data_IF_724203420163
#
_entry.id   IF_724203420163
#
_cell.length_a   1.000
_cell.length_b   1.000
_cell.length_c   1.000
_cell.angle_alpha   90.00
_cell.angle_beta   90.00
_cell.angle_gamma   90.00
#
_symmetry.space_group_name_H-M   'P 1'
#
loop_
_entity.id
_entity.type
_entity.pdbx_description
1 polymer ?
#
# COMPACT_ATOMS: atom_id res chain seq x y z
N UNK A 1 41.10 29.47 -70.40
CA UNK A 1 40.08 29.68 -68.92
C UNK A 1 39.28 28.67 -68.95
N UNK A 2 39.36 27.72 -67.70
CA UNK A 2 38.69 26.62 -67.56
C UNK A 2 37.25 26.99 -66.99
N UNK A 3 36.12 27.20 -68.00
CA UNK A 3 35.12 27.26 -67.26
C UNK A 3 34.43 26.15 -66.39
N UNK A 4 34.46 26.47 -65.24
CA UNK A 4 33.75 25.78 -63.90
C UNK A 4 32.65 25.39 -64.15
N UNK A 5 32.20 24.01 -64.74
CA UNK A 5 30.98 23.29 -64.79
C UNK A 5 30.51 23.57 -63.83
N UNK A 6 29.48 24.02 -63.75
CA UNK A 6 27.61 23.31 -62.37
C UNK A 6 27.97 21.83 -61.86
N UNK A 7 28.42 21.74 -60.87
CA UNK A 7 28.59 20.54 -59.88
C UNK A 7 27.37 19.84 -60.08
N UNK A 8 26.12 20.34 -60.27
CA UNK A 8 24.49 20.09 -60.51
C UNK A 8 24.42 19.26 -61.85
N UNK A 9 25.07 20.02 -62.58
CA UNK A 9 24.93 19.77 -64.04
C UNK A 9 25.67 18.39 -64.29
N UNK A 10 26.54 18.28 -63.95
CA UNK A 10 27.35 17.35 -64.18
C UNK A 10 27.11 15.85 -63.44
N UNK A 11 26.59 15.98 -62.13
CA UNK A 11 25.67 14.98 -61.24
C UNK A 11 24.57 14.53 -62.06
N UNK A 12 23.81 15.41 -62.68
CA UNK A 12 22.74 15.11 -63.31
C UNK A 12 22.63 14.46 -64.87
N UNK A 13 24.15 14.71 -65.55
CA UNK A 13 24.20 14.30 -66.50
C UNK A 13 25.06 12.72 -66.64
N UNK A 14 25.72 12.47 -65.44
CA UNK A 14 26.08 11.47 -64.83
C UNK A 14 25.60 10.37 -64.21
N UNK A 15 24.04 10.74 -63.52
CA UNK A 15 22.78 10.48 -62.88
C UNK A 15 21.81 9.84 -64.59
N UNK A 16 21.43 10.42 -65.74
CA UNK A 16 20.71 10.05 -66.66
C UNK A 16 22.12 9.19 -67.62
N UNK A 17 23.22 9.23 -68.08
CA UNK A 17 24.06 8.80 -69.17
C UNK A 17 24.36 7.43 -68.43
N UNK A 18 24.71 7.33 -66.83
CA UNK A 18 24.70 5.96 -66.75
C UNK A 18 23.72 5.83 -64.78
N UNK A 19 22.68 5.38 -65.55
CA UNK A 19 22.12 5.24 -64.29
C UNK A 19 22.00 4.11 -63.66
N UNK A 20 22.37 2.92 -64.09
CA UNK A 20 23.19 1.69 -63.24
C UNK A 20 24.23 2.37 -62.26
N UNK A 21 25.17 2.94 -62.64
CA UNK A 21 26.44 3.54 -61.41
C UNK A 21 25.72 4.08 -60.81
N UNK A 22 25.11 5.17 -60.80
CA UNK A 22 24.21 6.28 -59.91
C UNK A 22 23.51 5.70 -58.99
N UNK A 23 22.28 4.44 -59.43
CA UNK A 23 21.80 3.63 -58.42
C UNK A 23 23.11 2.33 -57.32
N UNK A 24 23.70 1.92 -58.14
CA UNK A 24 25.00 1.47 -57.48
C UNK A 24 25.25 2.23 -56.45
N UNK A 25 25.70 3.56 -56.71
CA UNK A 25 27.08 4.53 -55.67
C UNK A 25 25.74 4.70 -54.60
N UNK A 26 24.04 5.23 -54.82
CA UNK A 26 23.36 5.78 -54.02
C UNK A 26 22.73 4.42 -53.10
N UNK A 27 22.71 2.94 -53.45
CA UNK A 27 22.39 1.85 -52.79
C UNK A 27 23.65 1.58 -51.62
N UNK A 28 25.37 1.64 -52.22
CA UNK A 28 25.91 1.52 -51.20
C UNK A 28 26.19 2.64 -50.26
N UNK A 29 25.98 4.18 -50.48
CA UNK A 29 25.76 5.26 -49.45
C UNK A 29 24.93 4.78 -48.48
N UNK A 30 23.59 4.39 -48.69
CA UNK A 30 22.45 3.52 -47.95
C UNK A 30 23.15 2.36 -47.22
N UNK A 31 23.49 1.56 -47.17
CA UNK A 31 24.03 0.29 -46.83
C UNK A 31 25.33 1.33 -45.75
N UNK A 32 26.21 1.76 -46.20
CA UNK A 32 27.32 2.64 -45.64
C UNK A 32 26.78 3.59 -44.32
N UNK A 33 26.17 4.15 -44.86
CA UNK A 33 24.92 4.48 -43.69
C UNK A 33 24.13 4.05 -42.67
N UNK A 34 23.43 3.18 -42.87
CA UNK A 34 22.75 2.15 -42.22
C UNK A 34 23.46 1.10 -41.47
N UNK A 35 25.18 0.90 -41.80
CA UNK A 35 26.01 0.19 -41.16
C UNK A 35 26.20 0.69 -39.79
N UNK A 36 25.81 2.15 -39.65
CA UNK A 36 25.90 2.80 -37.90
C UNK A 36 24.32 3.07 -37.78
N UNK A 37 23.87 2.40 -37.79
CA UNK A 37 22.59 1.98 -36.95
C UNK A 37 22.18 0.99 -35.35
N UNK A 38 23.78 0.48 -35.78
CA UNK A 38 24.05 -0.64 -34.78
C UNK A 38 24.61 0.27 -33.29
N UNK A 39 25.01 1.10 -33.84
CA UNK A 39 25.94 2.12 -32.54
C UNK A 39 25.03 3.44 -32.08
N UNK A 40 23.64 3.16 -32.45
CA UNK A 40 22.72 3.69 -31.63
C UNK A 40 22.06 2.94 -30.47
N UNK A 41 22.77 3.92 -29.49
CA UNK A 41 22.06 3.57 -28.30
C UNK A 41 21.13 3.94 -27.48
N UNK A 42 19.59 3.53 -27.31
CA UNK A 42 18.66 4.28 -26.56
C UNK A 42 18.88 4.72 -25.41
N UNK A 43 18.95 5.44 -24.69
CA UNK A 43 19.12 5.32 -23.54
C UNK A 43 17.34 5.75 -22.65
N UNK A 44 17.14 4.67 -22.55
CA UNK A 44 15.46 4.32 -21.41
C UNK A 44 15.48 4.71 -20.21
N UNK A 45 16.66 5.31 -19.67
CA UNK A 45 16.48 6.09 -18.25
C UNK A 45 15.97 7.03 -18.27
N UNK A 46 15.19 7.15 -17.07
CA UNK A 46 14.43 8.76 -16.96
C UNK A 46 15.24 10.01 -16.80
N UNK A 47 16.59 9.72 -16.73
CA UNK A 47 17.60 10.78 -16.98
C UNK A 47 17.96 11.34 -18.13
N UNK A 48 17.36 10.27 -19.36
CA UNK A 48 17.86 10.54 -20.94
C UNK A 48 16.38 11.50 -21.32
N UNK A 49 15.47 12.21 -20.49
CA UNK A 49 14.32 12.95 -20.66
C UNK A 49 14.51 14.23 -20.16
N UNK A 50 15.72 14.17 -19.08
CA UNK A 50 15.72 15.90 -18.55
C UNK A 50 16.92 16.38 -19.34
N UNK A 51 16.53 17.84 -19.62
CA UNK A 51 17.67 18.69 -19.78
C UNK A 51 18.68 19.51 -18.57
N UNK A 52 19.91 19.21 -18.73
CA UNK A 52 20.92 19.48 -18.37
C UNK A 52 20.68 20.92 -17.88
N UNK A 53 19.94 21.10 -16.39
CA UNK A 53 20.45 22.95 -15.87
C UNK A 53 20.05 22.71 -14.58
N UNK A 54 19.99 24.17 -13.83
CA UNK A 54 20.25 24.02 -12.58
C UNK A 54 18.80 23.69 -11.84
N UNK A 55 17.49 24.10 -12.40
CA UNK A 55 16.11 23.14 -12.18
C UNK A 55 16.42 21.64 -11.85
N UNK A 56 17.00 20.76 -12.54
CA UNK A 56 16.88 19.80 -12.80
C UNK A 56 18.28 19.21 -11.76
N UNK A 57 19.15 19.74 -11.72
CA UNK A 57 20.27 19.35 -10.65
C UNK A 57 19.73 19.61 -9.35
N UNK A 58 18.57 20.57 -9.16
CA UNK A 58 18.08 20.55 -7.78
C UNK A 58 17.03 19.37 -7.01
N UNK A 59 16.80 19.26 -8.39
CA UNK A 59 15.72 17.84 -8.38
C UNK A 59 16.83 16.87 -7.79
N UNK A 60 17.72 16.06 -8.78
CA UNK A 60 18.73 15.14 -8.24
C UNK A 60 18.91 15.40 -6.85
N UNK A 61 19.58 16.56 -6.61
CA UNK A 61 19.96 17.09 -5.16
C UNK A 61 19.12 16.70 -3.97
N UNK A 62 17.84 16.97 -4.56
CA UNK A 62 16.29 16.69 -3.48
C UNK A 62 16.41 15.35 -3.42
N UNK A 63 16.42 14.52 -4.20
CA UNK A 63 15.87 13.51 -4.55
C UNK A 63 17.41 12.46 -4.01
N UNK A 64 18.69 12.38 -3.87
CA UNK A 64 19.93 12.05 -3.57
C UNK A 64 19.70 12.37 -1.84
N UNK A 65 19.09 13.57 -1.48
CA UNK A 65 19.31 13.46 0.33
C UNK A 65 18.36 13.62 0.57
N UNK A 66 16.98 13.36 0.09
CA UNK A 66 15.63 13.47 1.27
C UNK A 66 14.84 12.31 0.27
N UNK A 67 14.89 11.52 -0.57
CA UNK A 67 13.96 10.85 -1.16
C UNK A 67 14.41 9.33 -0.49
N UNK A 68 13.60 8.39 -0.15
CA UNK A 68 13.63 6.80 -0.18
C UNK A 68 13.55 6.32 -1.04
N UNK A 69 14.30 5.74 -2.10
CA UNK A 69 13.86 5.21 -3.16
C UNK A 69 12.86 4.04 -2.91
N UNK A 70 11.40 4.41 -3.19
CA UNK A 70 10.50 3.74 -2.96
C UNK A 70 9.60 4.04 -4.07
N UNK A 71 9.51 3.26 -4.67
CA UNK A 71 8.32 2.68 -5.98
C UNK A 71 7.24 2.64 -5.25
N UNK A 72 5.97 3.07 -5.96
CA UNK A 72 4.38 3.22 -5.04
C UNK A 72 3.76 2.67 -6.18
N UNK A 73 3.31 0.96 -6.15
CA UNK A 73 2.53 -0.12 -6.94
C UNK A 73 1.39 0.13 -6.41
N UNK A 74 0.25 0.57 -8.08
CA UNK A 74 -1.12 0.80 -7.08
C UNK A 74 -1.89 0.11 -8.23
N UNK A 75 -2.94 -0.86 -7.61
CA UNK A 75 -3.89 -1.14 -8.54
C UNK A 75 -5.34 -0.21 -8.29
N UNK A 76 -5.48 0.39 -9.24
CA UNK A 76 -7.09 1.59 -9.63
C UNK A 76 -8.22 0.45 -10.04
N UNK A 77 -9.03 0.16 -9.20
CA UNK A 77 -10.69 -0.68 -9.37
C UNK A 77 -11.41 0.17 -9.52
N UNK A 78 -12.14 0.18 -10.55
CA UNK A 78 -13.92 1.27 -11.15
C UNK A 78 -14.70 0.22 -10.68
N UNK A 79 -16.16 1.18 -9.70
CA UNK A 79 -16.98 0.42 -9.94
C UNK A 79 -17.77 1.73 -9.91
N UNK A 80 -19.29 1.48 -10.28
CA UNK A 80 -19.98 1.94 -10.26
C UNK A 80 -20.67 2.76 -9.33
N UNK A 81 -21.59 4.15 -9.35
CA UNK A 81 -21.40 4.90 -8.20
C UNK A 81 -22.75 4.01 -6.76
N UNK A 82 -22.33 3.81 -6.19
CA UNK A 82 -23.16 3.07 -4.92
C UNK A 82 -22.72 1.55 -4.69
N UNK A 83 -21.87 0.96 -5.69
CA UNK A 83 -21.36 -0.21 -5.53
C UNK A 83 -20.74 -0.16 -3.98
N UNK A 84 -19.88 0.21 -4.00
CA UNK A 84 -19.31 -0.02 -2.72
C UNK A 84 -19.94 0.12 -1.06
N UNK A 85 -21.57 0.32 -1.39
CA UNK A 85 -22.53 0.75 -0.31
C UNK A 85 -23.81 -0.43 -0.05
N UNK A 86 -23.46 -1.66 -1.42
CA UNK A 86 -24.52 -2.41 -1.73
C UNK A 86 -23.72 -3.33 -2.37
N UNK A 87 -22.78 -3.43 -2.78
CA UNK A 87 -22.21 -4.87 -3.38
C UNK A 87 -21.21 -5.12 -2.20
N UNK A 88 -21.81 -6.57 -1.58
CA UNK A 88 -20.07 -7.24 -1.57
C UNK A 88 -19.18 -7.58 -2.04
N UNK A 89 -19.55 -8.30 -3.42
CA UNK A 89 -18.89 -8.52 -4.57
C UNK A 89 -18.02 -7.44 -4.68
N UNK A 90 -17.76 -6.79 -4.72
CA UNK A 90 -17.08 -5.02 -4.63
C UNK A 90 -16.14 -5.54 -3.94
N UNK A 91 -16.73 -5.32 -2.33
CA UNK A 91 -15.18 -5.43 -1.50
C UNK A 91 -14.58 -6.92 -1.65
N UNK A 92 -15.15 -7.94 -1.86
CA UNK A 92 -14.76 -9.48 -2.53
C UNK A 92 -13.39 -8.66 -3.60
N UNK A 93 -13.74 -8.24 -4.59
CA UNK A 93 -12.92 -7.99 -5.44
C UNK A 93 -11.50 -7.21 -4.85
N UNK A 94 -11.96 -5.93 -4.18
CA UNK A 94 -11.14 -5.19 -3.49
C UNK A 94 -9.98 -5.94 -2.66
N UNK A 95 -10.60 -7.40 -1.45
CA UNK A 95 -9.84 -7.96 -1.06
C UNK A 95 -9.41 -9.02 -1.80
N UNK A 96 -9.50 -9.36 -2.93
CA UNK A 96 -8.74 -10.28 -3.80
C UNK A 96 -7.67 -9.50 -4.71
N UNK A 97 -7.87 -8.16 -5.22
CA UNK A 97 -6.63 -7.60 -5.51
C UNK A 97 -5.76 -7.16 -4.54
N UNK A 98 -5.76 -7.01 -3.53
CA UNK A 98 -4.65 -6.47 -1.88
C UNK A 98 -4.36 -7.99 -2.27
N UNK A 99 -4.78 -8.72 -1.58
CA UNK A 99 -4.41 -10.18 -1.63
C UNK A 99 -3.46 -10.85 -2.69
N UNK A 100 -3.64 -10.29 -4.30
CA UNK A 100 -2.56 -10.92 -5.23
C UNK A 100 -1.63 -9.78 -4.96
N UNK A 101 -2.18 -8.66 -4.78
CA UNK A 101 -0.49 -7.89 -4.69
C UNK A 101 0.16 -7.76 -3.76
N UNK A 102 -0.32 -8.51 -2.10
CA UNK A 102 0.46 -8.62 -1.03
C UNK A 102 1.23 -9.63 -1.35
N UNK A 103 0.64 -10.34 -2.23
CA UNK A 103 1.28 -12.35 -2.37
C UNK A 103 2.08 -12.40 -3.70
N UNK A 104 1.89 -11.16 -4.60
CA UNK A 104 2.95 -11.72 -5.78
C UNK A 104 4.20 -11.55 -5.64
N UNK A 105 4.88 -13.05 -6.26
CA UNK A 105 5.95 -13.83 -6.09
C UNK A 105 7.51 -12.69 -6.21
N UNK A 106 6.82 -12.12 -7.80
CA UNK A 106 7.98 -10.66 -8.01
C UNK A 106 8.10 -9.47 -7.21
N UNK A 107 6.76 -9.36 -6.38
CA UNK A 107 7.11 -8.04 -5.82
C UNK A 107 7.39 -8.44 -4.21
N UNK A 108 7.15 -9.60 -3.56
CA UNK A 108 7.36 -9.93 -1.99
C UNK A 108 8.73 -9.25 -1.51
N UNK A 109 10.03 -9.58 -2.12
CA UNK A 109 11.17 -9.24 -1.85
C UNK A 109 11.56 -8.13 -1.93
N UNK A 110 10.78 -7.05 -2.31
CA UNK A 110 10.89 -5.42 -2.43
C UNK A 110 9.72 -5.07 -1.49
N UNK A 111 8.97 -5.92 -0.44
CA UNK A 111 7.81 -4.79 0.36
C UNK A 111 8.85 -4.11 1.42
N UNK A 112 8.36 -2.75 1.19
CA UNK A 112 8.78 -2.01 2.54
C UNK A 112 7.31 -1.85 3.68
N UNK A 113 7.25 -2.16 4.87
CA UNK A 113 6.69 -1.76 5.69
C UNK A 113 6.54 -0.54 6.04
N UNK A 114 5.43 0.44 5.38
CA UNK A 114 4.87 2.11 5.45
C UNK A 114 4.37 1.84 6.34
N UNK A 115 3.08 1.28 6.35
CA UNK A 115 1.67 1.18 7.03
C UNK A 115 1.95 0.50 8.36
N UNK A 116 1.92 0.71 9.43
CA UNK A 116 2.24 0.24 10.86
C UNK A 116 2.83 -1.23 10.68
N UNK A 117 4.02 -1.24 9.59
CA UNK A 117 4.95 -2.65 9.42
C UNK A 117 4.57 -3.21 8.88
N UNK A 118 3.07 -2.97 8.21
CA UNK A 118 2.43 -4.06 6.67
C UNK A 118 3.40 -3.10 5.60
N UNK A 119 2.95 -3.71 4.57
CA UNK A 119 3.92 -3.62 2.92
C UNK A 119 2.86 -2.99 1.99
N UNK A 120 1.70 -2.96 1.85
CA UNK A 120 0.26 -2.28 1.71
C UNK A 120 -0.69 -1.84 2.10
N UNK A 121 -1.48 -0.75 1.86
CA UNK A 121 -2.63 -0.51 1.80
C UNK A 121 -4.02 -0.49 1.49
N UNK A 122 -4.74 -0.99 1.31
CA UNK A 122 -5.61 -1.16 0.50
C UNK A 122 -7.19 -0.94 1.28
N UNK A 123 -8.42 -0.62 0.89
CA UNK A 123 -9.42 -0.49 1.40
C UNK A 123 -9.95 -1.57 2.30
N UNK A 124 -9.99 -2.97 1.54
CA UNK A 124 -9.97 -3.97 2.38
C UNK A 124 -9.31 -4.39 4.05
N UNK A 125 -8.10 -3.94 3.39
CA UNK A 125 -7.72 -4.44 4.44
C UNK A 125 -7.40 -3.62 6.03
N UNK A 126 -7.66 -2.09 5.56
CA UNK A 126 -8.22 -0.81 6.19
C UNK A 126 -9.36 -1.09 7.24
N UNK A 127 -10.54 -1.95 6.40
CA UNK A 127 -12.00 -1.81 6.63
C UNK A 127 -11.54 -3.16 7.72
N UNK A 128 -10.97 -3.93 7.45
CA UNK A 128 -10.49 -5.19 8.37
C UNK A 128 -9.60 -5.23 9.83
N UNK A 129 -9.13 -4.08 9.66
CA UNK A 129 -8.42 -3.29 10.87
C UNK A 129 -9.60 -2.77 11.69
N UNK A 130 -10.12 -1.90 10.86
CA UNK A 130 -11.00 -0.97 11.93
C UNK A 130 -12.03 -1.75 12.26
N UNK A 131 -12.50 -2.74 11.81
CA UNK A 131 -13.42 -4.19 12.30
C UNK A 131 -13.14 -4.26 13.49
N UNK A 132 -11.63 -4.95 13.34
CA UNK A 132 -11.03 -5.32 13.84
C UNK A 132 -10.47 -4.73 15.70
N UNK A 133 -10.29 -3.27 15.67
CA UNK A 133 -10.15 -3.16 16.72
C UNK A 133 -10.82 -1.66 17.17
N UNK A 134 -11.78 -0.97 15.95
CA UNK A 134 -12.57 0.14 16.77
C UNK A 134 -14.18 0.04 16.79
N UNK A 135 -14.62 -0.99 15.36
CA UNK A 135 -15.96 -0.95 15.58
C UNK A 135 -16.72 -1.60 16.17
N UNK A 136 -18.10 -1.01 16.98
CA UNK A 136 -18.83 -1.28 17.74
C UNK A 136 -19.63 -2.44 17.72
N UNK A 137 -20.20 -2.46 15.99
CA UNK A 137 -20.67 -4.23 15.94
C UNK A 137 -20.10 -4.87 15.53
N UNK A 138 -18.41 -5.04 15.67
CA UNK A 138 -17.67 -6.37 15.69
C UNK A 138 -17.23 -6.96 17.24
N UNK A 139 -17.36 -5.95 18.00
CA UNK A 139 -16.32 -5.67 19.59
C UNK A 139 -17.20 -7.13 20.27
N UNK A 140 -16.49 -8.00 20.93
CA UNK A 140 -16.77 -9.26 21.35
C UNK A 140 -16.59 -9.57 22.50
N UNK A 141 -15.14 -8.42 22.92
CA UNK A 141 -14.78 -8.55 23.81
C UNK A 141 -14.85 -7.53 25.39
N UNK A 142 -15.15 -6.02 24.94
CA UNK A 142 -15.22 -5.06 25.61
C UNK A 142 -16.68 -5.14 26.77
N UNK A 143 -17.21 -5.96 26.66
CA UNK A 143 -18.47 -6.30 27.82
C UNK A 143 -17.78 -7.21 28.65
N UNK A 144 -17.64 -8.44 28.39
CA UNK A 144 -17.15 -9.58 29.21
C UNK A 144 -15.42 -8.76 29.81
N UNK A 145 -15.18 -8.31 29.42
CA UNK A 145 -14.15 -7.60 30.24
C UNK A 145 -14.15 -6.98 31.07
N UNK A 146 -15.19 -5.66 30.74
CA UNK A 146 -15.98 -4.76 31.61
C UNK A 146 -16.63 -5.51 33.20
N UNK A 147 -17.15 -6.55 32.61
CA UNK A 147 -18.03 -7.37 33.48
C UNK A 147 -16.83 -8.21 34.65
N UNK A 148 -15.96 -8.34 33.91
CA UNK A 148 -14.69 -9.08 34.63
C UNK A 148 -13.83 -8.33 35.79
N UNK A 149 -13.79 -7.05 35.05
CA UNK A 149 -12.79 -5.88 35.78
C UNK A 149 -13.61 -5.41 37.11
N UNK A 150 -15.29 -5.47 36.85
CA UNK A 150 -15.73 -4.86 37.72
C UNK A 150 -15.99 -6.49 39.07
N UNK A 151 -16.14 -7.52 39.08
CA UNK A 151 -15.92 -8.75 39.72
C UNK A 151 -14.53 -8.47 40.31
N UNK A 152 -13.31 -8.27 39.73
CA UNK A 152 -12.27 -7.91 40.71
C UNK A 152 -12.43 -7.08 41.41
N UNK A 153 -12.86 -5.89 41.00
CA UNK A 153 -13.10 -4.35 41.72
C UNK A 153 -14.03 -5.13 42.77
N UNK A 154 -15.17 -5.64 43.28
CA UNK A 154 -15.59 -6.11 44.48
C UNK A 154 -15.19 -7.54 44.80
N UNK A 155 -14.36 -8.61 44.32
CA UNK A 155 -13.78 -9.59 45.06
C UNK A 155 -13.05 -9.42 46.25
N UNK A 156 -13.52 -10.12 47.40
CA UNK A 156 -12.98 -10.36 48.60
C UNK A 156 -11.83 -11.12 48.78
N UNK A 157 -10.76 -11.49 49.68
CA UNK A 157 -9.50 -12.24 49.63
C UNK A 157 -9.98 -13.62 49.18
N UNK A 158 -10.94 -13.95 49.64
CA UNK A 158 -10.72 -15.65 49.14
C UNK A 158 -11.68 -15.69 47.66
N UNK A 159 -12.08 -14.88 46.92
CA UNK A 159 -12.28 -14.95 45.58
C UNK A 159 -11.18 -14.08 44.39
N UNK A 160 -10.83 -13.13 45.32
CA UNK A 160 -9.82 -12.19 44.02
C UNK A 160 -9.04 -12.92 43.55
N UNK A 161 -8.24 -13.90 43.67
CA UNK A 161 -7.16 -14.67 42.56
C UNK A 161 -8.09 -15.32 41.74
N UNK A 162 -9.32 -15.40 41.76
CA UNK A 162 -10.23 -16.10 40.44
C UNK A 162 -10.79 -15.11 39.94
N UNK A 163 -11.24 -14.14 40.38
CA UNK A 163 -11.79 -12.85 39.42
C UNK A 163 -10.27 -12.55 38.53
N UNK A 164 -8.96 -11.98 39.00
CA UNK A 164 -8.22 -11.58 38.36
C UNK A 164 -7.61 -12.82 37.17
N UNK A 165 -7.13 -13.76 38.02
CA UNK A 165 -7.50 -15.05 36.98
C UNK A 165 -8.61 -15.14 35.91
N UNK A 166 -9.90 -15.31 35.71
CA UNK A 166 -10.79 -14.76 34.30
C UNK A 166 -10.68 -13.12 34.03
N UNK A 167 -9.94 -12.26 34.65
CA UNK A 167 -9.58 -11.41 33.39
C UNK A 167 -8.64 -11.18 32.76
N UNK A 168 -7.71 -11.81 33.45
CA UNK A 168 -6.43 -12.16 32.59
C UNK A 168 -6.75 -13.36 31.46
N UNK A 169 -7.58 -13.98 31.85
CA UNK A 169 -7.75 -15.09 30.62
C UNK A 169 -8.53 -14.10 29.35
N UNK A 170 -9.93 -13.10 29.76
CA UNK A 170 -10.05 -12.30 28.91
C UNK A 170 -9.55 -11.48 28.35
N UNK A 171 -8.58 -11.02 28.28
CA UNK A 171 -7.60 -9.78 28.12
C UNK A 171 -6.72 -11.08 26.77
N UNK A 172 -6.98 -12.17 26.46
CA UNK A 172 -6.57 -12.52 25.63
C UNK A 172 -7.78 -12.48 24.52
N UNK A 173 -9.03 -12.15 24.21
CA UNK A 173 -9.98 -11.97 23.67
C UNK A 173 -9.73 -10.42 23.24
N UNK A 174 -8.72 -9.38 23.81
CA UNK A 174 -8.27 -8.34 23.38
C UNK A 174 -7.66 -8.18 21.98
N UNK A 175 -8.37 -8.03 20.55
CA UNK A 175 -7.87 -7.97 19.53
C UNK A 175 -6.49 -6.91 19.34
N UNK A 176 -5.42 -7.91 18.76
CA UNK A 176 -3.99 -7.48 18.58
C UNK A 176 -4.35 -6.18 17.59
N UNK A 177 -3.36 -5.18 17.36
CA UNK A 177 -3.27 -3.45 16.37
C UNK A 177 -2.43 -4.04 15.68
N UNK A 178 -1.90 -5.55 15.64
CA UNK A 178 -0.82 -5.48 13.58
C UNK A 178 -2.25 -5.48 12.64
N UNK A 179 -1.56 -4.87 11.77
CA UNK A 179 -2.10 -4.15 10.88
C UNK A 179 -2.76 -5.39 9.74
N UNK A 180 -3.82 -5.90 8.97
CA UNK A 180 -4.37 -7.63 8.28
C UNK A 180 -3.10 -8.07 7.66
N UNK A 181 -3.10 -9.22 7.53
CA UNK A 181 -2.08 -10.16 6.48
C UNK A 181 -2.71 -10.34 5.27
N UNK A 182 -2.05 -10.80 4.73
CA UNK A 182 -1.96 -11.18 3.22
C UNK A 182 -3.82 -12.86 3.57
N UNK A 183 -3.32 -13.40 4.63
CA UNK A 183 -4.47 -14.76 4.80
C UNK A 183 -5.81 -13.90 5.61
N UNK A 184 -5.59 -12.69 6.56
CA UNK A 184 -6.42 -11.90 6.95
C UNK A 184 -7.26 -11.51 6.07
N UNK A 185 -6.82 -11.04 4.64
CA UNK A 185 -7.58 -9.88 3.64
C UNK A 185 -8.28 -11.43 2.77
N UNK A 186 -7.59 -12.49 2.59
CA UNK A 186 -8.30 -13.79 1.60
C UNK A 186 -9.28 -14.23 2.53
N UNK A 187 -9.12 -14.70 4.09
CA UNK A 187 -10.06 -15.08 4.72
C UNK A 187 -11.48 -14.12 4.76
N UNK A 188 -11.33 -12.94 5.03
CA UNK A 188 -12.44 -11.75 5.44
C UNK A 188 -13.37 -11.61 4.32
N UNK A 189 -14.43 -12.02 5.22
CA UNK A 189 -16.19 -11.64 4.49
C UNK A 189 -16.46 -10.41 4.76
N UNK A 190 -16.82 -9.94 3.73
CA UNK A 190 -17.54 -8.42 3.97
C UNK A 190 -18.90 -8.49 4.84
N UNK A 191 -19.24 -9.74 4.85
CA UNK A 191 -21.33 -9.53 4.99
C UNK A 191 -21.73 -8.59 3.86
N UNK A 192 -22.36 -7.54 4.76
CA UNK A 192 -23.41 -6.65 4.06
C UNK A 192 -22.66 -5.62 4.55
N UNK A 193 -22.41 -4.54 3.63
CA UNK A 193 -21.45 -3.32 3.40
C UNK A 193 -22.75 -2.77 3.97
N UNK A 194 -23.92 -2.18 4.02
CA UNK A 194 -24.97 -1.66 4.71
C UNK A 194 -24.99 -1.88 6.40
N UNK A 195 -24.49 -2.80 6.59
CA UNK A 195 -24.70 -3.12 8.23
C UNK A 195 -23.07 -2.30 8.42
N UNK A 196 -22.49 -2.32 8.18
CA UNK A 196 -21.07 -1.70 9.03
C UNK A 196 -20.46 -0.11 8.33
N UNK A 197 -20.83 -0.18 6.87
CA UNK A 197 -19.83 1.25 6.67
C UNK A 197 -21.09 2.27 7.14
N UNK A 198 -22.51 2.37 7.50
CA UNK A 198 -22.52 3.49 7.86
C UNK A 198 -21.96 3.92 9.64
N UNK A 199 -21.35 3.11 10.18
CA UNK A 199 -20.58 3.18 11.20
C UNK A 199 -19.24 4.01 11.22
N UNK A 200 -18.60 3.54 9.75
CA UNK A 200 -17.54 3.63 9.15
C UNK A 200 -17.62 5.25 9.27
N UNK A 201 -18.56 5.39 8.00
CA UNK A 201 -19.17 6.63 7.73
C UNK A 201 -19.43 7.67 8.62
N UNK A 202 -19.72 7.14 9.63
CA UNK A 202 -20.29 8.51 11.18
C UNK A 202 -19.26 8.12 12.08
N UNK A 203 -17.99 7.79 11.82
CA UNK A 203 -16.55 7.80 12.36
C UNK A 203 -17.49 7.29 14.13
N UNK A 204 -18.46 5.95 14.01
CA UNK A 204 -18.79 5.31 15.51
C UNK A 204 -17.14 4.24 15.41
N UNK A 205 -16.84 4.54 16.81
CA UNK A 205 -15.80 3.88 17.41
C UNK A 205 -16.37 2.95 18.81
N UNK A 206 -15.21 2.12 19.58
CA UNK A 206 -14.81 1.28 20.61
C UNK A 206 -14.23 2.41 21.40
N UNK A 207 -14.02 3.82 21.75
CA UNK A 207 -13.78 4.78 22.48
C UNK A 207 -14.17 4.51 23.23
N UNK A 208 -15.72 4.68 23.76
CA UNK A 208 -16.28 4.80 24.76
C UNK A 208 -16.34 3.45 25.60
N UNK A 209 -16.33 2.38 25.02
CA UNK A 209 -15.92 1.09 25.47
C UNK A 209 -14.79 1.17 26.25
N UNK A 210 -13.05 1.29 25.77
CA UNK A 210 -11.94 1.51 26.21
C UNK A 210 -11.65 2.38 26.68
N UNK A 211 -12.46 3.75 26.89
CA UNK A 211 -11.93 4.64 27.80
C UNK A 211 -12.73 4.27 29.54
N UNK A 212 -13.91 3.13 29.37
CA UNK A 212 -14.58 2.70 30.71
C UNK A 212 -13.36 1.99 31.40
N UNK A 213 -13.15 0.65 30.43
CA UNK A 213 -12.04 -0.27 31.08
C UNK A 213 -11.11 0.14 31.57
N UNK A 214 -10.48 1.12 30.98
CA UNK A 214 -8.99 2.24 31.51
C UNK A 214 -9.71 2.73 33.25
N UNK A 215 -10.97 3.41 32.12
CA UNK A 215 -11.30 4.13 34.03
C UNK A 215 -11.00 2.66 34.90
N UNK A 216 -11.94 1.67 34.89
CA UNK A 216 -12.36 1.06 36.07
C UNK A 216 -10.88 -0.10 36.45
N UNK A 217 -10.03 -0.30 35.32
CA UNK A 217 -8.44 -1.05 35.22
C UNK A 217 -7.85 0.22 36.14
N UNK A 218 -8.17 1.62 36.15
CA UNK A 218 -6.91 2.31 36.92
C UNK A 218 -7.84 2.45 38.53
N UNK A 219 -8.57 1.98 39.08
CA UNK A 219 -9.49 2.14 40.18
C UNK A 219 -8.92 0.64 40.89
N UNK A 220 -8.62 -0.54 40.05
CA UNK A 220 -8.69 -1.41 41.23
C UNK A 220 -7.86 -1.94 42.20
N UNK A 221 -7.17 -0.78 42.09
CA UNK A 221 -6.23 -0.81 43.48
C UNK A 221 -7.22 -0.06 44.59
N UNK A 222 -7.54 0.67 44.20
CA UNK A 222 -8.34 1.84 45.10
C UNK A 222 -9.08 0.45 46.72
N UNK A 223 -9.06 1.85 48.03
CA UNK A 223 -9.48 0.55 49.03
C UNK A 223 -9.30 -1.10 49.01
N UNK A 224 -8.27 -1.52 49.02
CA UNK A 224 -7.45 -2.49 48.97
C UNK A 224 -6.40 -2.91 50.15
N UNK A 225 -5.55 -3.99 50.56
CA UNK A 225 -4.92 -3.87 51.54
C UNK A 225 -3.67 -4.36 50.91
N UNK A 226 -2.57 -4.15 51.05
CA UNK A 226 -1.48 -4.89 50.61
C UNK A 226 -1.41 -6.09 50.11
N UNK A 227 -1.72 -7.11 50.80
CA UNK A 227 -2.02 -8.58 50.05
C UNK A 227 -2.68 -8.96 48.75
N UNK A 228 -4.12 -8.03 48.72
CA UNK A 228 -5.18 -7.85 47.97
C UNK A 228 -4.10 -7.03 46.42
N UNK A 229 -3.56 -5.63 46.51
CA UNK A 229 -2.84 -5.13 45.58
C UNK A 229 -1.72 -6.21 45.27
N UNK A 230 -0.65 -6.87 46.02
CA UNK A 230 -0.07 -7.67 45.19
C UNK A 230 -0.53 -9.00 44.46
N UNK A 231 -1.79 -8.94 44.49
CA UNK A 231 -2.84 -10.01 43.61
C UNK A 231 -3.23 -9.93 42.24
N UNK A 232 -2.91 -8.18 42.05
CA UNK A 232 -3.51 -7.78 41.23
C UNK A 232 -2.59 -7.14 40.34
#
# INVERSE_FOLDING_TARGET
MSQVRNPFDRLSELSVDRPKTAIAVAVIGILALSSFAQFIVFDNSEDAFYPENETTDLLYEVESTYTVDIDLIRAIVRFEPGDLQTSQAAWELLAETEYEMITNPEMSDYHYGLFGGSAHSGPASSVIFWQKVQDPGSDTWSGDLQEALNEVSTASDENLSVAVGQALSLLASVPDTNFPTSEDVLGWSPGSPQEWQSRLDSGESNAGAIGALIGTASTLTENRNETQTATI
#
